data_IF_121692586064
#
_entry.id   IF_121692586064
#
_cell.length_a   1.000
_cell.length_b   1.000
_cell.length_c   1.000
_cell.angle_alpha   90.00
_cell.angle_beta   90.00
_cell.angle_gamma   90.00
#
_symmetry.space_group_name_H-M   'P 1'
#
loop_
_entity.id
_entity.type
_entity.pdbx_description
1 polymer ?
#
# COMPACT_ATOMS: atom_id res chain seq x y z
N UNK A 1 -35.39 -7.69 -20.58
CA UNK A 1 -34.14 -7.20 -21.11
C UNK A 1 -33.23 -6.84 -19.83
N UNK A 2 -31.81 -7.01 -20.03
CA UNK A 2 -30.99 -7.21 -19.08
C UNK A 2 -30.53 -7.98 -18.24
N UNK A 3 -29.75 -9.00 -18.33
CA UNK A 3 -28.98 -9.41 -17.23
C UNK A 3 -27.85 -8.95 -17.02
N UNK A 4 -27.72 -7.90 -15.92
CA UNK A 4 -26.62 -7.48 -15.21
C UNK A 4 -25.56 -8.72 -15.32
N UNK A 5 -24.74 -9.22 -16.20
CA UNK A 5 -23.66 -9.89 -15.89
C UNK A 5 -23.03 -9.48 -14.61
N UNK A 6 -22.93 -10.48 -13.68
CA UNK A 6 -22.10 -10.85 -12.41
C UNK A 6 -21.19 -10.90 -13.28
N UNK A 7 -20.21 -9.25 -13.21
CA UNK A 7 -18.81 -8.92 -13.12
C UNK A 7 -18.40 -10.07 -12.30
N UNK A 8 -17.33 -11.11 -13.11
CA UNK A 8 -16.46 -11.47 -12.18
C UNK A 8 -15.34 -10.83 -11.35
N UNK A 9 -15.40 -10.48 -10.22
CA UNK A 9 -14.43 -9.56 -9.74
C UNK A 9 -12.89 -9.64 -9.78
N UNK A 10 -12.44 -8.89 -10.88
CA UNK A 10 -11.21 -9.14 -11.46
C UNK A 10 -10.15 -8.59 -10.14
N UNK A 11 -9.67 -9.38 -9.43
CA UNK A 11 -8.88 -8.84 -8.21
C UNK A 11 -7.45 -8.20 -9.51
N UNK A 12 -7.01 -6.90 -9.28
CA UNK A 12 -5.87 -7.15 -9.30
C UNK A 12 -4.38 -6.98 -8.54
N UNK A 13 -3.41 -7.22 -8.59
CA UNK A 13 -2.61 -7.55 -7.88
C UNK A 13 -1.35 -6.35 -7.89
N UNK A 14 -1.07 -5.60 -6.65
CA UNK A 14 0.06 -4.88 -6.46
C UNK A 14 1.27 -5.36 -5.03
N UNK A 15 2.18 -4.98 -5.76
CA UNK A 15 3.29 -5.76 -5.10
C UNK A 15 4.09 -4.65 -4.16
N UNK A 16 3.82 -4.80 -3.34
CA UNK A 16 4.07 -3.76 -2.12
C UNK A 16 5.05 -4.45 -0.91
N UNK A 17 5.89 -2.89 -0.64
CA UNK A 17 7.23 -3.33 0.18
C UNK A 17 7.07 -2.93 1.60
N UNK A 18 7.15 -4.22 2.15
CA UNK A 18 6.64 -4.16 4.07
C UNK A 18 8.15 -4.39 4.56
N UNK A 19 8.47 -3.53 5.49
CA UNK A 19 9.80 -3.55 6.26
C UNK A 19 9.32 -5.02 7.18
N UNK A 20 10.49 -6.09 7.35
CA UNK A 20 10.20 -7.48 8.04
C UNK A 20 9.83 -7.02 9.47
N UNK A 21 9.55 -6.45 10.15
CA UNK A 21 9.18 -5.98 11.40
C UNK A 21 8.10 -6.03 11.17
N UNK A 22 6.88 -5.41 10.07
CA UNK A 22 5.75 -5.34 9.76
C UNK A 22 4.96 -6.56 9.37
N UNK A 23 6.16 -7.35 8.18
CA UNK A 23 5.86 -8.32 7.46
C UNK A 23 5.63 -9.39 8.49
N UNK A 24 6.47 -9.60 9.58
CA UNK A 24 6.30 -10.59 10.45
C UNK A 24 5.37 -10.37 11.80
N UNK A 25 4.85 -9.41 12.06
CA UNK A 25 3.78 -9.08 12.75
C UNK A 25 2.34 -8.82 12.31
N UNK A 26 2.11 -9.05 11.35
CA UNK A 26 1.19 -9.11 10.58
C UNK A 26 0.61 -10.13 9.55
N UNK A 27 -0.26 -10.96 10.56
CA UNK A 27 -0.73 -12.49 9.58
C UNK A 27 -1.80 -11.96 9.04
N UNK A 28 -3.12 -12.28 8.55
CA UNK A 28 -4.17 -12.21 7.65
C UNK A 28 -4.90 -10.79 7.71
N UNK A 29 -4.50 -10.33 8.82
CA UNK A 29 -5.45 -8.77 8.84
C UNK A 29 -4.47 -7.42 8.04
N UNK A 30 -3.47 -7.97 7.66
CA UNK A 30 -2.30 -7.28 7.13
C UNK A 30 -3.31 -6.81 5.71
N UNK A 31 -3.47 -7.74 5.14
CA UNK A 31 -4.25 -7.62 3.75
C UNK A 31 -5.55 -6.06 3.64
N UNK A 32 -6.19 -6.26 5.06
CA UNK A 32 -7.14 -5.81 5.18
C UNK A 32 -6.81 -4.35 5.28
N UNK A 33 -6.05 -4.08 6.34
CA UNK A 33 -5.13 -2.51 6.81
C UNK A 33 -4.52 -2.11 5.45
N UNK A 34 -3.96 -2.94 4.69
CA UNK A 34 -2.87 -2.07 3.61
C UNK A 34 -4.08 -2.10 2.49
N UNK A 35 -5.25 -2.54 2.18
CA UNK A 35 -6.41 -1.78 1.21
C UNK A 35 -6.81 -0.75 1.94
N UNK A 36 -6.48 -0.54 3.60
CA UNK A 36 -7.59 0.54 3.34
C UNK A 36 -6.68 1.69 3.49
N UNK A 37 -5.43 1.54 3.77
CA UNK A 37 -4.20 2.92 3.94
C UNK A 37 -4.38 3.35 2.32
N UNK A 38 -4.18 2.02 1.42
CA UNK A 38 -4.11 2.25 0.37
C UNK A 38 -4.97 3.62 -0.42
N UNK A 39 -6.14 2.65 -0.41
CA UNK A 39 -7.55 3.28 -0.64
C UNK A 39 -7.13 4.74 0.05
N UNK A 40 -6.82 5.03 1.17
CA UNK A 40 -7.01 6.10 2.23
C UNK A 40 -5.71 7.29 0.68
N UNK A 41 -4.83 6.51 1.14
CA UNK A 41 -3.68 7.52 0.59
C UNK A 41 -3.68 8.16 -1.20
N UNK A 42 -4.69 7.00 -1.87
CA UNK A 42 -4.74 7.26 -3.22
C UNK A 42 -6.17 8.51 -3.06
N UNK A 43 -6.39 8.59 -2.50
CA UNK A 43 -7.78 9.55 -2.24
C UNK A 43 -7.25 11.11 -1.86
N UNK A 44 -5.77 10.81 -1.14
CA UNK A 44 -5.13 12.25 -0.64
C UNK A 44 -4.49 12.78 -1.95
N UNK A 45 -4.54 13.99 -1.44
CA UNK A 45 -3.13 14.85 -2.89
C UNK A 45 -2.17 14.17 -2.86
N UNK A 46 -1.23 13.70 -4.21
CA UNK A 46 0.09 13.71 -4.01
C UNK A 46 1.00 14.47 -3.63
N UNK A 47 1.00 15.76 -3.63
CA UNK A 47 2.04 16.87 -3.17
C UNK A 47 2.09 16.79 -1.24
N UNK A 48 1.02 15.74 -0.67
CA UNK A 48 1.31 15.90 0.78
C UNK A 48 2.70 14.64 0.69
N UNK A 49 2.86 13.89 -0.27
CA UNK A 49 3.93 12.96 -0.37
C UNK A 49 5.21 13.47 -0.63
N UNK A 50 5.07 14.46 -0.50
CA UNK A 50 6.48 15.00 -1.31
C UNK A 50 7.51 15.72 -0.39
N UNK A 51 6.87 15.88 1.00
CA UNK A 51 7.83 16.45 1.67
C UNK A 51 8.77 14.89 2.89
N UNK A 52 8.57 14.00 2.01
CA UNK A 52 9.70 12.86 2.45
C UNK A 52 10.70 12.76 1.67
N UNK A 53 11.98 13.39 2.29
CA UNK A 53 12.81 13.01 1.80
C UNK A 53 13.76 11.88 1.26
N UNK A 54 14.50 11.34 0.02
CA UNK A 54 14.44 10.34 -0.46
C UNK A 54 15.94 9.78 0.55
N UNK A 55 16.44 10.48 1.31
CA UNK A 55 17.28 9.96 2.70
C UNK A 55 16.78 8.96 3.62
N UNK A 56 15.70 10.04 3.93
CA UNK A 56 14.37 9.01 4.93
C UNK A 56 14.06 7.49 4.56
N UNK A 57 13.66 7.44 2.77
CA UNK A 57 13.42 6.57 2.79
C UNK A 57 14.60 5.80 2.65
N UNK A 58 15.53 6.03 2.42
CA UNK A 58 16.47 4.99 2.06
C UNK A 58 17.49 4.55 3.55
N UNK A 59 16.96 4.90 4.23
CA UNK A 59 17.16 4.52 5.77
C UNK A 59 16.11 3.95 6.19
N UNK A 60 14.54 4.05 5.76
CA UNK A 60 13.90 3.59 6.43
C UNK A 60 13.76 2.03 6.03
N UNK A 61 13.69 2.07 4.50
CA UNK A 61 14.43 0.29 4.03
C UNK A 61 15.59 -0.32 3.37
N UNK A 62 16.81 0.57 4.25
CA UNK A 62 17.89 0.27 4.07
C UNK A 62 18.14 -1.09 5.25
N UNK A 63 17.50 -1.59 6.02
CA UNK A 63 17.75 -3.03 6.67
C UNK A 63 16.59 -3.99 5.99
N UNK A 64 16.07 -3.68 4.70
CA UNK A 64 15.75 -4.80 3.78
C UNK A 64 14.05 -4.16 3.48
N UNK A 65 13.84 -4.79 2.61
CA UNK A 65 12.11 -5.42 2.90
C UNK A 65 11.75 -6.33 1.80
N UNK A 66 10.41 -6.89 2.60
CA UNK A 66 9.71 -8.28 1.80
C UNK A 66 8.76 -7.92 1.14
N UNK A 67 8.47 -8.26 -0.03
CA UNK A 67 7.57 -7.99 -0.86
C UNK A 67 6.32 -8.74 -1.16
N UNK A 68 5.21 -8.17 -0.41
CA UNK A 68 4.28 -9.24 -0.23
C UNK A 68 2.70 -8.46 -1.20
N UNK A 69 2.37 -9.01 -2.19
CA UNK A 69 1.18 -9.44 -3.08
C UNK A 69 -0.63 -8.89 -2.29
N UNK A 70 -0.78 -7.75 -2.71
CA UNK A 70 -2.21 -7.34 -2.06
C UNK A 70 -3.08 -7.72 -3.61
N UNK A 71 -4.35 -7.74 -2.97
CA UNK A 71 -5.27 -7.66 -4.00
C UNK A 71 -6.35 -6.52 -3.71
N UNK A 72 -6.49 -5.75 -5.14
CA UNK A 72 -7.31 -4.38 -4.98
C UNK A 72 -8.52 -4.87 -5.98
N UNK A 73 -9.30 -3.63 -5.72
CA UNK A 73 -10.32 -3.29 -7.03
C UNK A 73 -9.72 -2.67 -8.32
N UNK A 74 -10.22 -2.76 -9.51
CA UNK A 74 -9.51 -2.19 -10.93
C UNK A 74 -9.65 -0.68 -10.35
N UNK A 75 -9.96 0.19 -9.92
CA UNK A 75 -10.39 1.91 -9.67
C UNK A 75 -9.05 1.88 -8.81
N UNK A 76 -8.80 0.85 -7.96
CA UNK A 76 -7.52 1.13 -7.26
C UNK A 76 -5.97 0.78 -7.79
N UNK A 77 -6.16 -0.33 -8.58
CA UNK A 77 -4.96 -0.70 -9.45
C UNK A 77 -4.79 0.95 -10.59
N UNK A 78 -5.96 1.42 -10.96
CA UNK A 78 -5.60 2.10 -11.87
C UNK A 78 -4.86 3.39 -11.69
N UNK A 79 -5.69 4.07 -10.36
CA UNK A 79 -4.89 4.75 -9.96
C UNK A 79 -3.31 4.56 -9.33
N UNK A 80 -3.36 3.34 -8.82
CA UNK A 80 -1.87 3.02 -8.59
C UNK A 80 -0.98 2.63 -9.56
N UNK A 81 -1.57 2.47 -10.77
CA UNK A 81 -0.80 2.53 -12.24
C UNK A 81 -0.23 3.96 -12.20
N UNK A 82 -1.04 4.45 -12.49
CA UNK A 82 -0.70 6.10 -12.82
C UNK A 82 0.07 6.60 -11.78
N UNK A 83 0.85 6.61 -10.87
CA UNK A 83 1.62 7.03 -9.88
C UNK A 83 3.05 6.84 -10.41
N UNK A 84 4.05 8.03 -10.55
CA UNK A 84 5.23 7.74 -10.21
C UNK A 84 5.55 6.72 -9.31
N UNK A 85 6.97 6.33 -10.03
CA UNK A 85 7.66 5.02 -8.84
C UNK A 85 8.73 5.96 -7.22
N UNK A 86 8.52 7.09 -7.73
CA UNK A 86 8.96 7.65 -6.32
C UNK A 86 7.79 8.15 -5.26
N UNK A 87 6.57 8.26 -6.03
CA UNK A 87 5.19 8.60 -5.24
C UNK A 87 4.74 6.96 -4.75
N UNK A 88 4.62 5.97 -5.05
CA UNK A 88 4.48 4.58 -5.20
C UNK A 88 5.38 4.23 -3.62
N UNK A 89 6.77 4.51 -3.77
CA UNK A 89 7.82 4.55 -2.31
C UNK A 89 7.18 4.94 -1.07
N UNK A 90 6.99 6.40 -1.33
CA UNK A 90 6.21 7.17 -0.03
C UNK A 90 5.35 6.96 0.10
N UNK A 91 3.92 6.20 -0.31
CA UNK A 91 2.97 5.19 -0.19
C UNK A 91 3.31 4.06 0.64
N UNK A 92 4.55 3.51 0.23
CA UNK A 92 4.93 1.90 0.99
C UNK A 92 5.58 2.36 2.38
N UNK A 93 6.54 3.45 2.19
CA UNK A 93 7.01 3.96 3.88
C UNK A 93 5.55 4.86 4.41
N UNK A 94 4.57 5.46 3.88
CA UNK A 94 3.78 5.94 5.03
C UNK A 94 2.99 4.56 5.36
N UNK A 95 2.76 3.72 4.46
CA UNK A 95 1.82 2.55 5.31
C UNK A 95 2.56 1.79 6.10
N UNK A 96 3.81 1.52 6.06
CA UNK A 96 4.28 0.96 6.78
C UNK A 96 4.27 1.69 8.23
N UNK A 97 4.62 2.90 8.24
CA UNK A 97 4.20 3.66 9.42
C UNK A 97 3.28 3.43 9.99
N UNK A 98 2.25 3.43 9.26
CA UNK A 98 0.67 3.98 10.04
C UNK A 98 0.65 2.06 10.62
N UNK A 99 1.24 0.88 10.03
CA UNK A 99 1.13 -0.34 10.30
C UNK A 99 1.46 -0.54 11.65
N UNK A 100 3.11 0.26 11.77
CA UNK A 100 4.23 0.18 12.59
C UNK A 100 3.28 0.83 14.20
N UNK A 101 2.64 1.95 14.02
CA UNK A 101 1.89 2.52 15.20
C UNK A 101 0.87 1.60 15.21
N UNK A 102 0.14 0.89 14.67
CA UNK A 102 -1.10 -0.09 15.08
C UNK A 102 -0.26 -1.10 15.76
N UNK A 103 1.03 -1.95 15.53
CA UNK A 103 1.54 -2.71 16.23
C UNK A 103 1.96 -2.45 17.64
N UNK A 104 2.62 -1.00 17.89
CA UNK A 104 2.90 -0.23 18.97
C UNK A 104 1.67 0.46 20.01
N UNK A 105 0.56 0.13 19.24
CA UNK A 105 -0.79 0.04 20.28
C UNK A 105 -1.34 -0.83 20.80
N UNK A 106 -1.23 -2.24 20.24
CA UNK A 106 -1.53 -3.48 20.34
C UNK A 106 -0.61 -4.04 22.11
#
# INVERSE_FOLDING_TARGET
>A
MELKQKKKYKYYQIYFWLIPEVAENFDDLLHYHMKEYLKELLNKDIGNFLSISQSELKEFFGNGYISKRIYVSKDIHEKWKSLPKVAKKRIFYLTNKKLLEVLKHE
#
